data_IF_749830497485
#
_entry.id   IF_749830497485
#
_cell.length_a   1.000
_cell.length_b   1.000
_cell.length_c   1.000
_cell.angle_alpha   90.00
_cell.angle_beta   90.00
_cell.angle_gamma   90.00
#
_symmetry.space_group_name_H-M   'P 1'
#
loop_
_entity.id
_entity.type
_entity.pdbx_description
1 polymer ?
#
# COMPACT_ATOMS: atom_id res chain seq x y z
N UNK A 1 18.20 11.12 -9.15
CA UNK A 1 18.26 10.28 -8.59
C UNK A 1 18.68 9.08 -9.75
N UNK A 2 19.39 8.04 -8.80
CA UNK A 2 19.43 6.83 -9.93
C UNK A 2 18.00 5.70 -9.89
N UNK A 3 17.38 5.76 -11.71
CA UNK A 3 16.12 4.79 -11.56
C UNK A 3 15.84 3.38 -10.70
N UNK A 4 17.31 3.08 -10.29
CA UNK A 4 17.27 1.60 -10.17
C UNK A 4 16.73 1.97 -8.36
N UNK A 5 17.59 2.85 -7.80
CA UNK A 5 17.17 3.25 -6.40
C UNK A 5 15.67 3.93 -6.33
N UNK A 6 15.27 4.24 -6.79
CA UNK A 6 13.88 4.58 -7.41
C UNK A 6 13.07 3.17 -6.67
N UNK A 7 13.29 2.31 -8.13
CA UNK A 7 12.44 1.20 -8.07
C UNK A 7 12.40 0.36 -7.41
N UNK A 8 13.75 0.11 -6.00
CA UNK A 8 13.87 -0.67 -4.70
C UNK A 8 12.93 -0.24 -3.95
N UNK A 9 12.37 0.80 -4.26
CA UNK A 9 10.93 1.71 -3.00
C UNK A 9 9.79 1.10 -3.63
N UNK A 10 9.57 0.70 -5.03
CA UNK A 10 8.34 0.40 -5.48
C UNK A 10 7.74 -0.58 -5.28
N UNK A 11 6.35 -0.75 -4.61
CA UNK A 11 5.53 -1.53 -5.14
C UNK A 11 4.95 -1.89 -6.11
N UNK A 12 5.19 -2.60 -6.89
CA UNK A 12 4.80 -2.79 -8.45
C UNK A 12 3.59 -3.57 -8.24
N UNK A 13 2.67 -2.80 -8.85
CA UNK A 13 1.18 -2.96 -8.19
C UNK A 13 0.01 -3.53 -9.40
N UNK A 14 -0.96 -4.42 -9.35
CA UNK A 14 -1.90 -4.75 -10.52
C UNK A 14 -2.85 -5.49 -8.65
N UNK A 15 -4.03 -4.71 -9.08
CA UNK A 15 -5.07 -4.70 -8.35
C UNK A 15 -6.26 -4.37 -9.37
N UNK A 16 -6.27 -4.66 -10.39
CA UNK A 16 -7.81 -4.67 -11.53
C UNK A 16 -8.76 -5.94 -11.27
N UNK A 17 -9.86 -5.66 -10.81
CA UNK A 17 -10.85 -6.61 -10.69
C UNK A 17 -10.85 -8.15 -12.02
N UNK A 18 -10.12 -7.46 -13.21
CA UNK A 18 -10.31 -7.94 -14.00
C UNK A 18 -8.91 -8.60 -14.66
N UNK A 19 -8.02 -8.70 -13.52
CA UNK A 19 -6.61 -9.48 -13.50
C UNK A 19 -6.37 -10.73 -13.53
N UNK A 20 -6.02 -11.07 -14.68
CA UNK A 20 -5.94 -12.66 -14.69
C UNK A 20 -4.47 -12.87 -14.22
N UNK A 21 -4.17 -14.73 -13.90
CA UNK A 21 -2.44 -14.64 -13.68
C UNK A 21 -1.92 -14.69 -14.44
N UNK A 22 -2.18 -14.59 -15.85
CA UNK A 22 -0.86 -14.15 -17.04
C UNK A 22 -0.57 -12.58 -16.79
N UNK A 23 -1.16 -12.01 -16.07
CA UNK A 23 -0.91 -10.39 -15.77
C UNK A 23 -0.43 -10.22 -14.51
N UNK A 24 -0.82 -11.41 -13.69
CA UNK A 24 -0.14 -11.10 -12.40
C UNK A 24 1.26 -11.74 -12.74
N UNK A 25 1.27 -12.65 -13.63
CA UNK A 25 2.97 -13.48 -13.97
C UNK A 25 3.65 -12.13 -14.28
N UNK A 26 3.10 -11.69 -15.39
CA UNK A 26 3.85 -10.89 -16.03
C UNK A 26 4.34 -9.49 -15.44
N UNK A 27 3.44 -9.33 -14.01
CA UNK A 27 3.93 -7.78 -12.73
C UNK A 27 4.97 -8.66 -12.10
N UNK A 28 5.23 -9.90 -11.88
CA UNK A 28 5.86 -10.71 -10.68
C UNK A 28 7.50 -10.66 -11.40
N UNK A 29 7.09 -11.27 -13.16
CA UNK A 29 8.14 -11.27 -13.40
C UNK A 29 8.72 -9.93 -13.85
N UNK A 30 8.14 -8.61 -14.02
CA UNK A 30 8.94 -7.44 -14.11
C UNK A 30 9.51 -7.16 -12.70
N UNK A 31 8.73 -7.34 -11.94
CA UNK A 31 9.53 -7.05 -10.12
C UNK A 31 10.37 -7.56 -9.96
N UNK A 32 10.74 -8.57 -10.11
CA UNK A 32 11.76 -9.53 -9.81
C UNK A 32 12.78 -8.89 -10.89
N UNK A 33 12.78 -8.60 -12.15
CA UNK A 33 13.83 -8.17 -13.05
C UNK A 33 14.17 -6.73 -12.93
N UNK A 34 13.22 -5.59 -11.96
CA UNK A 34 13.54 -4.43 -12.00
C UNK A 34 13.70 -4.46 -10.49
N UNK A 35 14.25 -5.94 -9.72
CA UNK A 35 14.33 -5.53 -8.20
C UNK A 35 13.38 -4.55 -7.26
N UNK A 36 12.24 -4.63 -7.69
CA UNK A 36 11.04 -3.70 -6.92
C UNK A 36 10.84 -4.52 -5.38
N UNK A 37 10.42 -3.39 -4.45
CA UNK A 37 10.38 -3.81 -3.29
C UNK A 37 9.20 -5.29 -2.66
N UNK A 38 8.32 -5.21 -3.59
CA UNK A 38 7.31 -6.20 -3.63
C UNK A 38 6.42 -6.36 -5.36
N UNK A 39 5.84 -7.14 -4.81
CA UNK A 39 4.46 -6.95 -5.72
C UNK A 39 3.45 -7.50 -5.27
N UNK A 40 2.22 -5.96 -5.74
CA UNK A 40 1.18 -6.09 -4.82
C UNK A 40 0.18 -6.74 -6.08
N UNK A 41 -0.62 -7.54 -5.23
CA UNK A 41 -1.33 -8.70 -5.81
C UNK A 41 -2.93 -8.75 -5.45
N UNK A 42 -3.89 -8.87 -6.27
CA UNK A 42 -4.91 -9.54 -5.72
C UNK A 42 -4.54 -10.80 -4.67
N UNK A 43 -5.60 -11.02 -3.32
CA UNK A 43 -5.59 -11.88 -2.39
C UNK A 43 -5.67 -13.33 -3.22
N UNK A 44 -6.71 -13.47 -3.96
CA UNK A 44 -6.69 -14.59 -4.82
C UNK A 44 -6.01 -15.16 -5.41
N UNK A 45 -4.58 -14.57 -5.77
CA UNK A 45 -3.03 -14.98 -6.36
C UNK A 45 -2.08 -15.03 -5.43
N UNK A 46 -2.47 -14.54 -4.27
CA UNK A 46 -1.27 -14.86 -3.04
C UNK A 46 -0.26 -15.96 -3.28
N UNK A 47 -1.03 -16.95 -3.38
CA UNK A 47 -0.55 -18.43 -3.02
C UNK A 47 0.18 -18.77 -4.28
N UNK A 48 -0.13 -18.98 -5.60
CA UNK A 48 -0.03 -18.88 -6.63
C UNK A 48 1.33 -18.60 -6.65
N UNK A 49 1.28 -17.03 -6.18
CA UNK A 49 2.35 -16.24 -6.84
C UNK A 49 3.60 -16.24 -5.67
N UNK A 50 3.45 -16.69 -4.21
CA UNK A 50 4.56 -17.08 -3.63
C UNK A 50 5.18 -18.70 -4.32
N UNK A 51 4.48 -19.08 -4.88
CA UNK A 51 4.96 -20.57 -5.14
C UNK A 51 5.49 -20.17 -6.50
N UNK A 52 5.85 -19.45 -6.93
CA UNK A 52 5.99 -19.06 -8.22
C UNK A 52 7.39 -17.93 -8.24
N UNK A 53 7.40 -16.95 -7.12
CA UNK A 53 8.41 -16.23 -7.05
C UNK A 53 9.43 -17.22 -6.25
N UNK A 54 9.26 -18.27 -5.71
CA UNK A 54 10.41 -19.26 -4.42
C UNK A 54 10.92 -17.88 -3.46
N UNK A 55 10.38 -17.23 -2.94
CA UNK A 55 11.67 -16.51 -2.12
C UNK A 55 12.27 -15.48 -2.95
N UNK A 56 12.18 -15.06 -4.00
CA UNK A 56 12.85 -14.23 -4.54
C UNK A 56 11.56 -12.57 -4.47
N UNK A 57 11.15 -12.72 -4.50
CA UNK A 57 10.69 -11.36 -4.06
C UNK A 57 9.57 -11.37 -3.21
N UNK A 58 9.26 -10.32 -2.26
CA UNK A 58 7.95 -10.02 -1.40
C UNK A 58 6.64 -9.61 -2.05
N UNK A 59 5.95 -10.90 -1.41
CA UNK A 59 4.12 -10.48 -2.05
C UNK A 59 3.10 -9.61 -1.34
N UNK A 60 3.30 -8.96 -1.62
CA UNK A 60 2.07 -7.72 -1.25
C UNK A 60 0.60 -8.09 -1.23
N UNK A 61 -0.22 -7.97 -0.68
CA UNK A 61 -1.68 -8.10 -0.95
C UNK A 61 -2.45 -6.85 0.15
N UNK A 62 -3.88 -7.05 -0.68
CA UNK A 62 -4.45 -5.63 0.44
C UNK A 62 -5.79 -6.66 0.87
N UNK A 63 -6.46 -6.03 2.14
CA UNK A 63 -7.25 -6.36 2.84
C UNK A 63 -8.36 -5.17 2.81
N UNK A 64 -9.26 -5.52 2.83
CA UNK A 64 -10.81 -4.92 3.66
C UNK A 64 -10.86 -3.48 2.07
N UNK A 65 -10.31 -4.11 0.78
CA UNK A 65 -9.92 -3.31 0.08
C UNK A 65 -11.51 -3.09 -1.20
N UNK A 66 -11.56 -1.92 -1.77
CA UNK A 66 -11.01 -0.97 -1.72
C UNK A 66 -11.66 -0.38 -0.38
N UNK A 67 -12.76 -0.46 -0.07
CA UNK A 67 -13.82 0.43 0.39
C UNK A 67 -13.62 0.65 2.32
N UNK A 68 -12.58 -0.23 2.87
CA UNK A 68 -12.42 -0.37 4.18
C UNK A 68 -13.75 -0.43 5.35
N UNK A 69 -14.80 -0.99 5.31
CA UNK A 69 -15.63 -1.12 5.31
C UNK A 69 -16.34 -2.29 6.60
N UNK A 70 -15.30 -3.51 5.76
CA UNK A 70 -15.54 -4.44 6.52
C UNK A 70 -15.61 -4.70 7.90
N UNK A 71 -15.71 -5.92 8.78
CA UNK A 71 -15.53 -5.72 10.45
C UNK A 71 -14.36 -6.05 10.52
N UNK A 72 -13.91 -5.60 11.35
CA UNK A 72 -12.68 -6.02 12.14
C UNK A 72 -11.77 -7.61 11.80
N UNK A 73 -13.04 -8.82 12.18
CA UNK A 73 -12.90 -9.75 11.98
C UNK A 73 -12.99 -10.16 10.99
N UNK A 74 -13.58 -10.03 9.85
CA UNK A 74 -13.66 -9.88 8.58
C UNK A 74 -11.85 -10.11 8.01
N UNK A 75 -11.33 -8.72 8.29
CA UNK A 75 -10.17 -8.06 8.20
C UNK A 75 -9.05 -9.22 8.74
N UNK A 76 -9.11 -9.13 9.36
CA UNK A 76 -8.28 -10.17 10.36
C UNK A 76 -8.23 -11.57 10.07
N UNK A 77 -9.03 -12.15 9.74
CA UNK A 77 -9.59 -13.62 8.65
C UNK A 77 -8.43 -13.16 7.56
N UNK A 78 -8.87 -12.04 6.77
CA UNK A 78 -8.25 -11.71 5.65
C UNK A 78 -6.81 -12.03 5.56
N UNK A 79 -6.24 -11.83 6.45
CA UNK A 79 -4.50 -11.17 6.98
C UNK A 79 -4.46 -12.28 7.13
N UNK A 80 -4.81 -13.24 7.88
CA UNK A 80 -4.47 -14.42 8.46
C UNK A 80 -4.13 -15.42 7.23
N UNK A 81 -5.67 -15.92 6.61
CA UNK A 81 -5.81 -16.32 5.14
C UNK A 81 -4.21 -15.25 4.32
N UNK A 82 -4.37 -14.34 4.13
CA UNK A 82 -3.21 -14.23 3.48
C UNK A 82 -2.02 -14.66 3.80
N UNK A 83 -1.58 -14.30 4.78
CA UNK A 83 0.02 -14.64 5.43
C UNK A 83 0.22 -16.00 5.32
N UNK A 84 -0.96 -17.39 5.40
CA UNK A 84 -0.64 -18.59 5.51
C UNK A 84 -0.51 -18.92 3.93
N UNK A 85 -1.03 -17.74 2.86
CA UNK A 85 -0.61 -18.17 1.92
C UNK A 85 0.52 -17.64 1.29
N UNK A 86 1.30 -17.10 1.77
CA UNK A 86 2.59 -16.75 1.14
C UNK A 86 2.73 -15.11 1.51
N UNK A 87 1.72 -14.29 1.78
CA UNK A 87 2.12 -12.86 1.90
C UNK A 87 2.82 -12.32 3.21
N UNK A 88 3.89 -11.27 2.97
CA UNK A 88 4.72 -11.02 3.52
C UNK A 88 4.57 -9.39 3.75
N UNK A 89 3.72 -8.92 3.10
CA UNK A 89 3.37 -7.15 3.12
C UNK A 89 1.79 -7.32 3.31
N UNK A 90 1.23 -6.74 3.62
CA UNK A 90 -0.44 -6.54 3.50
C UNK A 90 -0.92 -4.99 4.01
N UNK A 91 -1.41 -5.05 3.16
CA UNK A 91 -1.97 -2.99 2.83
C UNK A 91 -3.45 -3.28 3.42
N UNK A 92 -4.18 -2.83 4.51
CA UNK A 92 -5.57 -2.45 4.87
C UNK A 92 -5.87 -1.26 4.76
N UNK A 93 -7.06 -1.51 4.44
CA UNK A 93 -7.97 -0.02 4.44
C UNK A 93 -8.76 0.13 5.72
N UNK A 94 -8.70 1.54 6.14
CA UNK A 94 -9.34 1.18 7.78
C UNK A 94 -10.84 1.81 7.24
N UNK A 95 -11.61 1.47 8.60
CA UNK A 95 -13.01 2.00 8.54
C UNK A 95 -13.13 3.74 8.26
N UNK A 96 -13.57 4.13 7.22
CA UNK A 96 -13.49 5.57 7.02
C UNK A 96 -14.78 6.47 7.76
N UNK A 97 -15.56 5.33 7.65
CA UNK A 97 -17.29 6.03 8.52
C UNK A 97 -16.77 5.90 9.91
N UNK A 98 -15.97 4.69 10.41
CA UNK A 98 -15.77 5.00 11.99
C UNK A 98 -14.92 6.55 12.42
N UNK A 99 -13.91 6.65 11.08
CA UNK A 99 -13.23 7.65 11.64
C UNK A 99 -13.95 9.18 11.25
N UNK A 100 -14.79 9.36 10.46
CA UNK A 100 -15.79 10.54 10.25
C UNK A 100 -16.80 10.52 11.44
N UNK A 101 -17.08 9.58 12.17
CA UNK A 101 -17.87 9.37 13.39
C UNK A 101 -17.36 9.78 14.54
N UNK A 102 -15.68 10.06 14.67
CA UNK A 102 -15.22 10.24 15.39
C UNK A 102 -14.99 9.20 16.40
N UNK A 103 -15.31 7.39 15.91
CA UNK A 103 -14.74 6.50 16.94
C UNK A 103 -13.20 6.24 16.47
N UNK A 104 -12.30 6.92 17.29
CA UNK A 104 -10.91 7.18 16.63
C UNK A 104 -10.28 5.57 17.98
N UNK A 105 -10.86 5.29 19.09
CA UNK A 105 -10.31 3.88 19.36
C UNK A 105 -10.76 2.79 18.82
N UNK A 106 -11.65 2.52 17.84
CA UNK A 106 -12.26 1.38 17.51
C UNK A 106 -11.75 1.38 16.02
N UNK A 107 -11.06 2.55 15.34
CA UNK A 107 -10.17 2.73 14.17
C UNK A 107 -8.62 1.78 14.66
N UNK A 108 -8.15 2.39 15.99
CA UNK A 108 -6.62 2.19 16.49
C UNK A 108 -6.99 0.63 16.96
N UNK A 109 -7.77 -0.02 17.26
CA UNK A 109 -8.23 -1.00 17.98
C UNK A 109 -8.27 -1.92 17.04
N UNK A 110 -8.71 -1.50 15.59
CA UNK A 110 -8.89 -2.00 14.26
C UNK A 110 -7.42 -3.00 13.78
N UNK A 111 -6.54 -1.34 13.68
CA UNK A 111 -5.35 -1.75 13.23
C UNK A 111 -4.63 -2.21 14.10
N UNK A 112 -4.52 -2.26 15.53
CA UNK A 112 -4.10 -3.14 16.16
C UNK A 112 -3.98 -4.34 16.22
N UNK A 113 -5.17 -4.79 16.07
CA UNK A 113 -5.69 -6.64 15.68
C UNK A 113 -5.30 -6.90 14.50
N UNK A 114 -5.36 -6.41 13.27
CA UNK A 114 -4.49 -6.45 11.89
C UNK A 114 -2.94 -6.69 12.63
N UNK A 115 -2.41 -5.46 13.03
CA UNK A 115 -1.55 -5.89 13.01
C UNK A 115 -0.67 -7.26 14.00
N UNK A 116 -1.02 -7.42 14.78
CA UNK A 116 -1.19 -8.55 15.45
C UNK A 116 -1.52 -9.74 14.36
N UNK A 117 -2.27 -9.64 13.15
CA UNK A 117 -2.56 -10.91 12.44
C UNK A 117 -1.56 -10.95 11.84
N UNK A 118 -0.60 -9.94 11.58
CA UNK A 118 0.60 -9.74 11.01
C UNK A 118 1.33 -10.87 10.84
N UNK A 119 1.37 -11.33 12.66
CA UNK A 119 2.52 -11.92 12.90
C UNK A 119 3.89 -11.06 12.43
N UNK A 120 4.64 -10.61 13.03
CA UNK A 120 5.62 -9.84 12.22
C UNK A 120 6.15 -9.44 10.99
N UNK A 121 4.95 -9.51 9.89
CA UNK A 121 4.82 -9.18 8.57
C UNK A 121 4.58 -7.86 8.78
N UNK A 122 5.22 -7.23 7.49
CA UNK A 122 4.74 -5.72 7.04
C UNK A 122 3.73 -5.41 6.97
N UNK A 123 2.66 -4.50 7.89
CA UNK A 123 1.49 -3.74 7.90
C UNK A 123 1.57 -2.18 6.83
N UNK A 124 0.65 -2.21 6.30
CA UNK A 124 0.73 -0.56 5.80
C UNK A 124 -0.65 -0.28 5.77
N UNK A 125 -1.01 1.10 6.43
CA UNK A 125 -2.46 1.50 6.90
C UNK A 125 -2.55 2.09 5.42
N UNK A 126 -4.11 2.35 5.10
CA UNK A 126 -4.40 3.43 3.82
C UNK A 126 -5.33 3.83 4.64
N UNK A 127 -5.42 5.15 4.49
CA UNK A 127 -6.46 6.13 5.06
C UNK A 127 -7.25 6.96 4.62
N UNK A 128 -6.45 6.81 2.82
CA UNK A 128 -7.81 7.40 1.69
C UNK A 128 -7.55 8.92 1.72
N UNK A 129 -6.62 9.61 1.88
CA UNK A 129 -6.46 10.62 1.78
C UNK A 129 -7.54 11.85 1.40
N UNK A 130 -7.67 11.46 0.00
CA UNK A 130 -8.58 12.22 -0.74
C UNK A 130 -10.12 12.31 -0.10
N UNK A 131 -10.83 11.44 0.87
CA UNK A 131 -11.83 11.98 1.52
C UNK A 131 -11.57 12.46 3.00
N UNK A 132 -10.53 12.61 3.79
CA UNK A 132 -9.84 13.54 4.44
C UNK A 132 -9.97 14.74 4.60
N UNK A 133 -9.97 15.15 5.75
CA UNK A 133 -10.14 16.79 6.17
C UNK A 133 -8.37 17.13 6.61
N UNK A 134 -7.67 17.77 6.88
CA UNK A 134 -6.52 17.95 7.50
C UNK A 134 -6.24 17.48 8.95
N UNK A 135 -7.95 17.59 9.66
CA UNK A 135 -7.40 17.17 11.01
C UNK A 135 -7.48 15.49 11.27
N UNK A 136 -8.67 15.42 10.33
CA UNK A 136 -8.48 13.97 10.32
C UNK A 136 -7.17 13.18 9.69
N UNK A 137 -6.49 13.22 8.83
CA UNK A 137 -5.51 12.96 8.45
C UNK A 137 -4.29 13.24 9.35
N UNK A 138 -4.38 14.33 10.46
CA UNK A 138 -3.09 14.16 11.20
C UNK A 138 -3.42 13.19 12.48
N UNK A 139 -5.00 13.32 12.92
CA UNK A 139 -5.00 12.34 13.28
C UNK A 139 -4.96 10.38 13.19
N UNK A 140 -5.01 10.70 12.15
CA UNK A 140 -4.95 9.24 11.84
C UNK A 140 -3.13 8.84 11.63
N UNK A 141 -2.27 9.78 11.73
CA UNK A 141 -0.86 9.82 11.91
C UNK A 141 -0.11 9.38 13.20
N UNK A 142 -1.58 10.15 14.13
CA UNK A 142 -1.27 9.30 15.65
C UNK A 142 -1.95 8.49 15.90
N UNK A 143 -2.97 7.71 15.22
CA UNK A 143 -3.82 6.55 15.41
C UNK A 143 -2.73 5.42 14.67
N UNK A 144 -1.95 5.80 13.38
CA UNK A 144 -1.64 4.56 12.76
C UNK A 144 -0.19 4.57 13.79
N UNK A 145 0.21 5.34 14.32
CA UNK A 145 2.20 5.82 14.75
C UNK A 145 1.62 4.71 16.36
N UNK A 146 0.33 5.09 16.97
CA UNK A 146 0.12 4.31 18.35
C UNK A 146 -0.50 2.80 18.36
N UNK A 147 -1.17 2.40 17.19
CA UNK A 147 -0.94 1.40 16.61
C UNK A 147 0.18 0.65 16.05
N UNK A 148 1.08 1.08 16.72
CA UNK A 148 2.58 0.64 15.82
C UNK A 148 2.86 0.10 14.60
N UNK A 149 1.97 0.49 13.34
CA UNK A 149 2.08 -0.24 12.03
C UNK A 149 3.20 0.45 11.71
N UNK A 150 4.20 -0.41 10.69
CA UNK A 150 4.98 -0.30 9.93
C UNK A 150 5.29 1.17 8.64
N UNK A 151 3.97 1.19 8.44
CA UNK A 151 3.74 2.25 7.31
C UNK A 151 2.13 2.86 7.06
N UNK A 152 2.26 4.44 7.54
CA UNK A 152 0.75 4.62 6.85
C UNK A 152 0.93 5.13 5.28
N UNK A 153 -0.37 4.57 4.43
CA UNK A 153 -0.04 4.57 3.25
C UNK A 153 -1.14 5.87 2.74
N UNK A 154 -0.97 6.59 1.96
CA UNK A 154 -2.00 7.33 1.06
C UNK A 154 -3.17 7.22 0.67
N UNK A 155 -3.44 6.28 -0.17
CA UNK A 155 -4.60 5.92 -1.09
C UNK A 155 -4.66 4.62 -1.36
N UNK A 156 -5.91 3.83 -1.33
CA UNK A 156 -5.87 2.84 -2.66
C UNK A 156 -5.77 2.62 -4.30
N UNK A 157 -6.07 3.95 -4.81
CA UNK A 157 -5.58 3.65 -6.39
C UNK A 157 -7.54 3.74 -7.21
N UNK A 158 -8.73 3.43 -6.16
CA UNK A 158 -9.77 3.17 -6.77
C UNK A 158 -10.67 4.33 -6.07
N UNK A 159 -10.30 5.30 -5.44
CA UNK A 159 -11.28 6.74 -5.05
C UNK A 159 -10.97 7.93 -5.98
N UNK A 160 -11.82 8.86 -5.82
CA UNK A 160 -11.54 10.25 -6.67
C UNK A 160 -9.78 10.57 -6.78
N UNK A 161 -8.88 10.43 -5.86
CA UNK A 161 -7.82 10.89 -6.20
C UNK A 161 -6.60 10.02 -5.62
N UNK A 162 -5.51 10.13 -6.37
CA UNK A 162 -4.11 9.48 -5.38
C UNK A 162 -3.78 10.42 -4.32
N UNK A 163 -1.99 9.82 -4.01
CA UNK A 163 -1.22 10.65 -3.34
C UNK A 163 -1.05 12.22 -3.65
N UNK A 164 -1.19 13.31 -2.70
CA UNK A 164 -0.60 14.40 -3.49
C UNK A 164 0.96 14.80 -2.71
N UNK A 165 1.64 15.58 -3.05
CA UNK A 165 2.78 16.14 -2.58
C UNK A 165 2.30 17.04 -1.03
N UNK A 166 1.55 17.32 -0.92
CA UNK A 166 1.04 17.67 0.39
C UNK A 166 0.73 17.13 1.56
N UNK A 167 0.00 15.62 1.38
CA UNK A 167 -0.40 14.76 2.18
C UNK A 167 0.72 13.64 2.52
N UNK A 168 1.62 13.63 2.12
CA UNK A 168 3.11 13.36 2.07
C UNK A 168 4.33 13.99 2.95
N UNK A 169 4.07 15.34 3.02
CA UNK A 169 4.52 16.49 3.64
C UNK A 169 3.91 16.25 5.06
N UNK A 170 2.39 16.38 4.77
CA UNK A 170 2.09 16.44 6.21
C UNK A 170 2.03 15.41 7.00
N UNK A 171 1.83 14.18 6.46
CA UNK A 171 2.13 12.93 7.02
C UNK A 171 3.51 12.57 7.26
N UNK A 172 4.41 13.17 7.26
CA UNK A 172 5.91 13.33 7.53
C UNK A 172 6.10 14.03 8.59
N UNK A 173 5.42 15.19 9.02
CA UNK A 173 5.26 16.31 10.02
C UNK A 173 4.83 15.50 11.34
N UNK A 174 3.99 14.53 11.11
CA UNK A 174 2.44 14.28 12.20
C UNK A 174 3.31 12.72 12.69
N UNK A 175 3.56 11.77 11.68
CA UNK A 175 4.10 10.11 11.75
C UNK A 175 5.08 10.24 12.80
N UNK A 176 5.05 9.28 13.99
CA UNK A 176 5.83 8.99 14.73
C UNK A 176 7.07 8.05 13.94
N UNK A 177 8.47 8.51 14.68
CA UNK A 177 9.44 8.22 14.05
C UNK A 177 9.81 7.08 13.49
N UNK A 178 8.94 6.09 14.00
CA UNK A 178 8.91 4.31 13.67
C UNK A 178 8.09 4.10 12.16
N UNK A 179 7.23 5.08 12.33
CA UNK A 179 6.40 5.28 11.05
C UNK A 179 6.99 5.44 9.58
N UNK A 180 6.72 4.28 8.29
CA UNK A 180 6.98 4.79 6.98
C UNK A 180 6.38 5.49 6.53
N UNK A 181 6.43 5.99 5.20
CA UNK A 181 4.89 7.09 4.84
C UNK A 181 5.12 5.85 3.42
N UNK A 182 3.82 5.51 2.86
CA UNK A 182 3.94 4.75 1.09
C UNK A 182 3.10 5.83 0.89
N UNK A 183 3.35 6.30 -0.41
CA UNK A 183 2.51 6.80 -1.48
C UNK A 183 2.16 6.26 -2.51
N UNK A 184 0.91 6.15 -2.74
CA UNK A 184 -0.05 5.47 -3.98
C UNK A 184 -1.16 6.40 -5.04
N UNK A 185 -1.15 5.94 -5.96
CA UNK A 185 -1.78 6.49 -6.93
C UNK A 185 -0.82 8.02 -7.20
N UNK A 186 -1.40 8.54 -8.45
CA UNK A 186 -0.36 9.45 -8.51
C UNK A 186 0.75 9.48 -9.44
N UNK A 187 1.49 8.84 -8.72
CA UNK A 187 2.69 8.60 -9.57
C UNK A 187 2.84 8.34 -10.93
N UNK A 188 3.12 9.17 -11.84
CA UNK A 188 3.57 9.33 -13.34
C UNK A 188 4.39 9.21 -13.91
N UNK A 189 5.15 9.94 -13.23
CA UNK A 189 6.96 9.95 -13.68
C UNK A 189 8.39 9.36 -12.74
N UNK A 190 9.24 9.74 -13.20
CA UNK A 190 10.30 9.29 -12.03
C UNK A 190 10.80 10.97 -11.50
N UNK A 191 10.52 12.26 -12.19
CA UNK A 191 10.71 13.28 -11.23
C UNK A 191 9.34 13.40 -10.31
N UNK A 192 7.88 12.30 -10.11
CA UNK A 192 7.07 12.35 -9.31
C UNK A 192 7.68 11.72 -8.36
N UNK A 193 8.12 10.50 -8.41
CA UNK A 193 8.86 9.70 -7.77
C UNK A 193 9.95 10.26 -6.58
N UNK A 194 10.57 10.71 -7.63
CA UNK A 194 11.51 11.51 -6.38
C UNK A 194 11.36 12.69 -5.59
N UNK A 195 10.06 13.46 -5.88
CA UNK A 195 9.60 14.62 -5.41
C UNK A 195 8.78 13.89 -4.19
N UNK A 196 8.10 12.72 -4.20
CA UNK A 196 7.65 11.79 -3.13
C UNK A 196 8.51 11.55 -2.10
N UNK A 197 9.66 11.03 -2.64
CA UNK A 197 10.83 10.56 -1.80
C UNK A 197 11.51 12.09 -1.39
N UNK A 198 11.39 12.91 -1.85
CA UNK A 198 12.31 13.90 -0.98
C UNK A 198 11.16 14.51 0.14
N UNK A 199 9.66 14.10 0.22
CA UNK A 199 9.37 14.78 1.01
C UNK A 199 9.08 13.72 2.04
N UNK A 200 9.85 12.44 1.88
CA UNK A 200 9.76 11.91 3.23
C UNK A 200 8.70 10.42 2.68
N UNK A 201 8.39 9.93 1.23
CA UNK A 201 8.49 8.85 1.25
C UNK A 201 9.03 7.60 1.14
N UNK A 202 8.93 6.76 1.95
CA UNK A 202 9.46 5.74 1.68
C UNK A 202 9.53 4.42 1.32
N UNK A 203 8.27 4.32 0.72
CA UNK A 203 7.33 3.10 -0.45
C UNK A 203 6.81 4.01 -1.57
N UNK A 204 6.76 3.65 -2.61
CA UNK A 204 5.33 3.51 -3.66
C UNK A 204 4.74 2.89 -4.26
N UNK A 205 3.41 3.16 -4.35
CA UNK A 205 2.69 2.22 -5.20
C UNK A 205 2.67 2.33 -6.61
N UNK A 206 2.75 1.82 -7.38
CA UNK A 206 2.87 2.31 -8.93
C UNK A 206 2.97 1.47 -10.16
N UNK A 207 2.50 0.63 -10.78
CA UNK A 207 2.60 -0.11 -12.06
C UNK A 207 3.68 1.16 -12.75
N UNK A 208 2.73 2.24 -12.98
CA UNK A 208 3.59 3.34 -14.02
C UNK A 208 5.49 3.27 -14.17
N UNK A 209 6.03 3.44 -13.30
CA UNK A 209 7.67 3.70 -13.68
C UNK A 209 8.40 2.44 -14.34
N UNK A 210 7.48 1.27 -13.44
CA UNK A 210 8.03 -0.36 -14.68
C UNK A 210 7.62 -0.50 -16.47
N UNK A 211 6.54 0.46 -16.41
CA UNK A 211 5.55 0.89 -18.31
C UNK A 211 6.79 1.59 -18.75
N UNK A 212 7.51 2.62 -18.04
CA UNK A 212 8.56 3.65 -18.19
C UNK A 212 9.07 2.95 -18.73
N UNK A 213 10.04 2.10 -17.88
CA UNK A 213 11.35 1.45 -18.00
C UNK A 213 11.35 0.53 -19.52
N UNK A 214 9.81 0.00 -19.71
CA UNK A 214 10.02 -1.15 -20.79
C UNK A 214 9.39 -0.11 -22.44
N UNK A 215 9.35 1.00 -22.15
CA UNK A 215 8.89 1.90 -22.98
C UNK A 215 7.18 1.50 -23.20
N UNK A 216 6.23 0.92 -22.65
CA UNK A 216 4.69 0.51 -22.91
C UNK A 216 4.12 1.12 -22.21
N UNK A 217 4.83 2.56 -21.44
CA UNK A 217 3.63 3.11 -20.67
C UNK A 217 2.77 4.10 -21.57
N UNK A 218 1.18 4.25 -21.51
CA UNK A 218 0.54 4.42 -22.43
C UNK A 218 -0.52 5.77 -21.18
N UNK A 219 0.09 5.94 -20.48
CA UNK A 219 -0.55 7.17 -19.57
C UNK A 219 -1.72 7.10 -19.09
N UNK A 220 -2.33 5.47 -19.30
CA UNK A 220 -3.33 5.18 -17.84
C UNK A 220 -3.10 4.56 -16.87
N UNK A 221 -3.71 5.40 -16.03
CA UNK A 221 -3.64 4.61 -14.60
C UNK A 221 -3.73 3.00 -14.34
N UNK A 222 -3.80 2.61 -13.24
CA UNK A 222 -4.04 1.48 -12.84
C UNK A 222 -5.55 1.49 -11.95
#
# INVERSE_FOLDING_TARGET
>A
MNKKEVLRIVDHTLLSQTATWADIKEILDDAMKYETASACIPAAYVKQAAEYVKGKLPICTVIGFPNGYSTTEVKVFETKDAIANGASEIDMVINIGFLKDGRYEEVENEIKRIHEACDGKILKVIIETCLLTEEEKIKMCEIVTNAQAEYIKTSTGFSTAGATFEDVALMKKYVGENVKIKAAGGISSFDDAEKFMSLGANRLGTSRLIKIMKNTDTGAGY
#
